data_IF_090489197484
#
_entry.id   IF_090489197484
#
_cell.length_a   1.000
_cell.length_b   1.000
_cell.length_c   1.000
_cell.angle_alpha   90.00
_cell.angle_beta   90.00
_cell.angle_gamma   90.00
#
_symmetry.space_group_name_H-M   'P 1'
#
loop_
_entity.id
_entity.type
_entity.pdbx_description
1 polymer ?
#
# COMPACT_ATOMS: atom_id res chain seq x y z
N UNK A 1 -12.28 8.83 21.98
CA UNK A 1 -12.29 8.16 20.85
C UNK A 1 -13.22 8.80 19.46
N UNK A 2 -12.07 9.87 18.94
CA UNK A 2 -12.84 10.52 17.63
C UNK A 2 -12.32 9.47 16.14
N UNK A 3 -11.92 8.33 16.53
CA UNK A 3 -12.28 7.44 15.54
C UNK A 3 -13.28 7.74 14.47
N UNK A 4 -14.39 8.32 13.79
CA UNK A 4 -15.55 8.04 12.70
C UNK A 4 -15.60 6.53 12.76
N UNK A 5 -16.52 6.01 12.94
CA UNK A 5 -17.01 4.41 12.48
C UNK A 5 -16.69 4.45 11.02
N UNK A 6 -16.20 3.27 10.47
CA UNK A 6 -15.64 3.33 9.20
C UNK A 6 -17.30 3.36 8.10
N UNK A 7 -17.08 4.29 7.09
CA UNK A 7 -18.27 4.92 6.55
C UNK A 7 -17.90 4.28 4.89
N UNK A 8 -18.72 3.46 5.09
CA UNK A 8 -19.20 2.35 3.70
C UNK A 8 -18.88 3.56 2.22
N UNK A 9 -18.01 4.31 1.78
CA UNK A 9 -18.25 5.71 0.94
C UNK A 9 -18.70 4.90 -0.41
N UNK A 10 -18.61 3.53 -0.45
CA UNK A 10 -18.44 2.69 -1.82
C UNK A 10 -20.19 2.23 -1.62
N UNK A 11 -21.06 2.72 -0.43
CA UNK A 11 -22.32 2.01 -0.64
C UNK A 11 -23.23 3.34 -0.36
N UNK A 12 -22.85 4.09 0.10
CA UNK A 12 -23.24 6.15 -0.29
C UNK A 12 -22.99 5.69 -2.21
N UNK A 13 -22.41 5.71 -2.05
CA UNK A 13 -22.57 6.42 -3.71
C UNK A 13 -22.85 5.36 -4.73
N UNK A 14 -23.41 4.23 -4.08
CA UNK A 14 -23.93 2.86 -4.87
C UNK A 14 -24.65 2.99 -6.07
N UNK A 15 -25.64 4.02 -6.14
CA UNK A 15 -26.07 4.22 -7.59
C UNK A 15 -25.35 5.18 -8.79
N UNK A 16 -24.31 5.58 -8.26
CA UNK A 16 -23.17 5.84 -8.80
C UNK A 16 -22.22 4.84 -9.46
N UNK A 17 -21.41 3.93 -8.76
CA UNK A 17 -21.24 2.91 -8.75
C UNK A 17 -21.97 1.71 -9.63
N UNK A 18 -23.11 1.74 -9.77
CA UNK A 18 -24.03 0.95 -10.50
C UNK A 18 -24.20 1.43 -11.91
N UNK A 19 -24.11 2.71 -11.76
CA UNK A 19 -24.24 2.85 -13.34
C UNK A 19 -22.37 2.80 -14.38
N UNK A 20 -21.45 2.91 -13.36
CA UNK A 20 -20.23 2.63 -13.83
C UNK A 20 -19.51 1.51 -14.21
N UNK A 21 -20.01 0.77 -12.49
CA UNK A 21 -19.48 -0.63 -13.23
C UNK A 21 -20.84 -1.86 -12.96
N UNK A 22 -22.21 -1.49 -13.05
CA UNK A 22 -22.94 -2.24 -12.73
C UNK A 22 -24.23 -3.03 -11.57
N UNK A 23 -24.47 -3.49 -11.66
CA UNK A 23 -25.41 -3.92 -10.33
C UNK A 23 -24.26 -5.35 -9.51
N UNK A 24 -23.43 -5.39 -10.58
CA UNK A 24 -22.76 -6.44 -9.33
C UNK A 24 -21.38 -5.88 -9.10
N UNK A 25 -21.14 -4.48 -9.08
CA UNK A 25 -20.26 -3.72 -8.86
C UNK A 25 -19.29 -3.87 -7.12
N UNK A 26 -19.36 -4.49 -6.18
CA UNK A 26 -18.83 -4.59 -5.71
C UNK A 26 -18.04 -6.05 -5.49
N UNK A 27 -18.80 -7.07 -6.31
CA UNK A 27 -17.89 -8.26 -6.85
C UNK A 27 -16.79 -8.28 -7.54
N UNK A 28 -17.35 -7.25 -8.66
CA UNK A 28 -16.50 -6.79 -9.73
C UNK A 28 -15.18 -6.40 -9.62
N UNK A 29 -15.35 -4.93 -8.35
CA UNK A 29 -13.67 -4.06 -7.66
C UNK A 29 -13.45 -5.15 -7.42
N UNK A 30 -14.03 -6.06 -5.96
CA UNK A 30 -12.91 -7.05 -5.38
C UNK A 30 -12.38 -7.90 -6.32
N UNK A 31 -12.67 -8.48 -7.85
CA UNK A 31 -12.10 -9.58 -8.28
C UNK A 31 -11.16 -8.65 -8.96
N UNK A 32 -11.13 -7.31 -9.52
CA UNK A 32 -10.02 -6.97 -10.09
C UNK A 32 -8.86 -6.26 -9.27
N UNK A 33 -9.57 -5.98 -7.28
CA UNK A 33 -8.64 -5.79 -6.76
C UNK A 33 -7.44 -6.95 -6.08
N UNK A 34 -8.23 -8.16 -6.62
CA UNK A 34 -7.55 -9.24 -5.99
C UNK A 34 -6.77 -9.90 -7.42
N UNK A 35 -6.80 -10.07 -8.52
CA UNK A 35 -6.30 -10.06 -9.41
C UNK A 35 -5.20 -8.84 -9.66
N UNK A 36 -5.30 -7.83 -9.41
CA UNK A 36 -3.96 -6.58 -9.38
C UNK A 36 -3.27 -6.79 -8.33
N UNK A 37 -3.50 -7.14 -7.06
CA UNK A 37 -3.12 -7.58 -5.95
C UNK A 37 -2.05 -8.82 -6.30
N UNK A 38 -2.51 -9.98 -7.03
CA UNK A 38 -1.23 -11.27 -7.12
C UNK A 38 -0.69 -10.84 -8.55
N UNK A 39 -1.14 -9.81 -9.36
CA UNK A 39 0.21 -9.49 -10.17
C UNK A 39 1.17 -8.40 -9.42
N UNK A 40 1.05 -7.74 -8.40
CA UNK A 40 1.98 -7.05 -7.37
C UNK A 40 3.24 -8.02 -7.08
N UNK A 41 4.23 -7.38 -6.55
CA UNK A 41 5.24 -8.00 -5.52
C UNK A 41 4.92 -8.30 -4.55
N UNK A 42 4.96 -9.59 -4.16
CA UNK A 42 4.75 -10.17 -2.56
C UNK A 42 5.67 -9.07 -1.27
N UNK A 43 5.06 -8.14 -1.36
CA UNK A 43 5.64 -7.45 -0.67
C UNK A 43 5.62 -8.01 1.31
N UNK A 44 4.91 -8.79 1.20
CA UNK A 44 5.17 -9.43 2.85
C UNK A 44 6.29 -10.73 2.89
N UNK A 45 6.82 -11.06 1.35
CA UNK A 45 8.30 -11.62 1.65
C UNK A 45 9.36 -10.96 1.19
N UNK A 46 9.15 -9.33 0.59
CA UNK A 46 10.03 -8.81 0.83
C UNK A 46 10.84 -8.31 1.59
N UNK A 47 9.93 -7.45 2.84
CA UNK A 47 10.01 -7.19 3.74
C UNK A 47 11.05 -8.11 5.13
N UNK A 48 12.29 -7.45 5.50
CA UNK A 48 12.78 -8.61 6.94
C UNK A 48 11.51 -8.46 7.99
N UNK A 49 11.47 -9.42 8.90
CA UNK A 49 11.17 -9.36 10.05
C UNK A 49 11.33 -8.49 10.85
N UNK A 50 12.44 -8.13 11.06
CA UNK A 50 12.87 -6.66 11.87
C UNK A 50 13.14 -5.72 11.35
N UNK A 51 12.74 -4.51 11.21
CA UNK A 51 12.30 -4.15 12.38
C UNK A 51 10.79 -4.25 11.73
N UNK A 52 10.17 -4.34 12.87
CA UNK A 52 8.43 -4.20 12.72
C UNK A 52 7.81 -3.07 12.04
N UNK A 53 8.11 -1.78 12.18
CA UNK A 53 7.89 -0.36 11.87
C UNK A 53 8.82 0.13 11.23
N UNK A 54 8.22 1.65 10.48
CA UNK A 54 9.45 2.12 9.37
C UNK A 54 10.07 2.99 10.21
N UNK A 55 9.81 3.38 11.49
CA UNK A 55 10.09 4.17 12.67
C UNK A 55 11.64 4.12 12.89
N UNK A 56 11.63 2.39 13.35
CA UNK A 56 12.41 1.56 13.80
C UNK A 56 13.89 0.84 12.49
N UNK A 57 13.46 1.04 11.28
CA UNK A 57 13.85 1.37 10.46
C UNK A 57 15.06 2.27 10.06
N UNK A 58 14.39 3.22 10.48
CA UNK A 58 14.80 5.09 10.44
C UNK A 58 15.52 5.20 10.78
N UNK A 59 15.23 4.90 12.88
CA UNK A 59 16.27 5.09 13.68
C UNK A 59 17.71 3.57 13.55
N UNK A 60 17.35 2.71 12.69
CA UNK A 60 18.89 1.58 12.26
C UNK A 60 19.45 2.28 11.34
N UNK A 61 19.75 3.42 11.47
CA UNK A 61 20.64 3.64 10.19
C UNK A 61 21.86 2.87 9.94
N UNK A 62 22.28 1.74 10.05
CA UNK A 62 23.22 0.58 10.41
C UNK A 62 23.16 -0.26 9.31
N UNK A 63 22.05 -0.68 9.37
CA UNK A 63 21.33 -1.70 8.53
C UNK A 63 20.55 -1.46 7.77
N UNK A 64 19.77 -0.08 7.65
CA UNK A 64 18.87 0.12 6.76
C UNK A 64 19.05 1.33 6.36
N UNK A 65 18.68 1.78 4.76
CA UNK A 65 18.91 3.11 4.57
C UNK A 65 17.41 3.40 3.36
N UNK A 66 17.38 4.80 3.21
CA UNK A 66 16.31 4.85 2.55
C UNK A 66 16.58 4.22 0.66
N UNK A 67 15.11 3.64 0.10
CA UNK A 67 15.33 3.44 -1.42
C UNK A 67 15.20 4.74 -2.43
N UNK A 68 16.42 4.69 -2.63
CA UNK A 68 16.26 6.46 -3.43
C UNK A 68 15.26 6.00 -5.03
N UNK A 69 14.97 4.76 -5.09
CA UNK A 69 13.65 5.02 -6.09
C UNK A 69 12.45 5.23 -5.68
N UNK A 70 12.04 5.53 -3.80
CA UNK A 70 11.20 5.46 -3.47
C UNK A 70 10.88 6.31 -1.88
N UNK A 71 11.29 7.35 -1.57
CA UNK A 71 11.85 8.17 -0.68
C UNK A 71 11.32 9.54 -0.35
N UNK A 72 10.47 9.46 0.17
CA UNK A 72 9.90 10.89 0.67
C UNK A 72 10.43 11.82 0.69
N UNK A 73 11.59 12.16 0.79
CA UNK A 73 12.54 13.52 0.68
C UNK A 73 13.17 13.79 -0.85
N UNK A 74 13.31 12.74 -1.05
CA UNK A 74 13.51 13.31 -3.01
C UNK A 74 13.06 12.21 -4.00
N UNK A 75 12.28 11.55 -3.89
CA UNK A 75 11.50 10.58 -5.13
C UNK A 75 9.90 9.97 -4.35
N UNK A 76 8.70 10.56 -4.33
CA UNK A 76 7.86 9.81 -3.80
C UNK A 76 6.98 8.86 -4.49
N UNK A 77 7.45 9.17 -6.05
CA UNK A 77 6.46 7.83 -6.63
C UNK A 77 6.86 5.94 -6.99
N UNK A 78 6.24 5.61 -5.96
CA UNK A 78 7.17 4.45 -5.49
C UNK A 78 6.69 3.00 -6.35
N UNK A 79 7.15 3.17 -7.84
CA UNK A 79 6.53 2.13 -9.17
C UNK A 79 6.59 0.81 -8.54
N UNK A 80 7.83 0.14 -7.31
CA UNK A 80 7.05 -1.23 -7.09
C UNK A 80 6.09 -1.68 -5.94
N UNK A 81 6.16 -0.72 -5.10
CA UNK A 81 5.29 -0.42 -3.89
C UNK A 81 4.31 0.67 -4.58
N UNK A 82 3.14 0.51 -4.90
CA UNK A 82 2.35 1.34 -4.98
C UNK A 82 1.28 2.15 -4.12
N UNK A 83 1.46 2.95 -3.49
CA UNK A 83 0.89 3.71 -2.89
C UNK A 83 1.49 3.96 -1.44
N UNK A 84 3.06 3.42 -1.45
CA UNK A 84 3.88 3.73 -0.44
C UNK A 84 4.54 5.31 -0.50
N UNK A 85 4.75 5.62 0.45
CA UNK A 85 5.18 7.20 0.40
C UNK A 85 6.92 7.51 0.86
N UNK A 86 7.34 6.11 1.68
CA UNK A 86 9.11 6.22 1.32
C UNK A 86 9.54 4.38 1.93
N UNK A 87 10.23 4.07 1.18
CA UNK A 87 10.77 2.64 1.36
C UNK A 87 12.43 3.09 2.46
N UNK A 88 12.48 2.16 2.77
CA UNK A 88 13.50 1.77 3.42
C UNK A 88 14.12 0.16 2.16
N UNK A 89 15.38 0.18 2.08
CA UNK A 89 16.17 -1.56 1.52
C UNK A 89 17.04 -1.68 2.96
N UNK A 90 17.51 -2.49 3.18
CA UNK A 90 18.55 -3.53 4.42
C UNK A 90 19.77 -3.86 2.82
N UNK A 91 20.99 -3.56 3.86
CA UNK A 91 22.34 -3.65 2.85
C UNK A 91 22.54 -5.34 3.21
N UNK A 92 21.90 -5.73 4.34
CA UNK A 92 22.26 -7.39 4.46
C UNK A 92 22.18 -8.24 3.35
N UNK A 93 23.02 -9.42 2.75
CA UNK A 93 22.86 -10.22 1.79
C UNK A 93 21.39 -10.87 1.43
#
# INVERSE_FOLDING_TARGET
>A
TLWSRPIPLAWYFGPQWERQHGIKWPQKLCDNWIMNDRYRKNFAAEVALCPCTLQHALSDKGRFQPDLSCDKDSNIDCFYNYGAQHCVTTGAP
#
